data_IF_241472964908
#
_entry.id   IF_241472964908
#
_cell.length_a   1.000
_cell.length_b   1.000
_cell.length_c   1.000
_cell.angle_alpha   90.00
_cell.angle_beta   90.00
_cell.angle_gamma   90.00
#
_symmetry.space_group_name_H-M   'P 1'
#
loop_
_entity.id
_entity.type
_entity.pdbx_description
1 polymer ?
#
# COMPACT_ATOMS: atom_id res chain seq x y z
N UNK A 1 -16.81 -7.65 0.07
CA UNK A 1 -15.58 -6.15 0.34
C UNK A 1 -15.63 -6.63 -1.61
N UNK A 2 -15.34 -5.45 -2.01
CA UNK A 2 -14.83 -4.82 -3.45
C UNK A 2 -13.27 -4.94 -3.32
N UNK A 3 -12.69 -5.44 -4.06
CA UNK A 3 -11.63 -5.81 -4.42
C UNK A 3 -10.60 -4.24 -4.34
N UNK A 4 -9.69 -4.25 -3.62
CA UNK A 4 -8.93 -2.90 -3.62
C UNK A 4 -7.33 -2.97 -4.25
N UNK A 5 -6.95 -2.27 -4.83
CA UNK A 5 -5.88 -2.74 -5.01
C UNK A 5 -4.60 -1.37 -4.81
N UNK A 6 -3.35 -0.99 -4.01
CA UNK A 6 -2.46 -0.38 -3.55
C UNK A 6 -1.47 -0.56 -4.43
N UNK A 7 -1.59 0.94 -5.14
CA UNK A 7 -0.55 1.56 -5.87
C UNK A 7 1.00 2.07 -5.25
N UNK A 8 1.96 1.88 -5.99
CA UNK A 8 3.57 1.85 -5.95
C UNK A 8 3.75 3.38 -5.16
N UNK A 9 3.44 3.94 -5.75
CA UNK A 9 3.13 5.15 -4.73
C UNK A 9 2.92 5.77 -3.46
N UNK A 10 1.73 5.07 -3.31
CA UNK A 10 1.42 4.60 -1.89
C UNK A 10 2.08 3.58 -0.78
N UNK A 11 2.89 3.27 -1.69
CA UNK A 11 3.75 2.44 -0.68
C UNK A 11 4.91 2.74 -0.44
N UNK A 12 5.75 3.37 -1.74
CA UNK A 12 6.56 4.23 -1.27
C UNK A 12 6.73 5.10 -0.08
N UNK A 13 5.43 5.80 -0.08
CA UNK A 13 5.65 6.76 0.75
C UNK A 13 4.72 6.09 2.58
N UNK A 14 3.88 4.76 2.19
CA UNK A 14 4.41 4.26 3.52
C UNK A 14 5.49 3.43 4.03
N UNK A 15 6.85 3.11 2.77
CA UNK A 15 7.69 2.72 3.43
C UNK A 15 8.92 3.74 4.51
N UNK A 16 8.61 5.16 3.82
CA UNK A 16 9.03 5.74 4.35
C UNK A 16 8.14 7.09 5.59
N UNK A 17 7.40 6.00 6.01
CA UNK A 17 6.44 6.54 7.60
C UNK A 17 5.89 7.85 7.31
N UNK A 18 5.60 8.22 5.94
CA UNK A 18 4.93 9.35 6.12
C UNK A 18 3.71 8.89 6.54
N UNK A 19 3.38 10.57 7.86
CA UNK A 19 2.37 10.18 8.40
C UNK A 19 1.04 9.98 8.68
N UNK A 20 0.69 10.46 7.45
CA UNK A 20 -0.61 10.79 6.61
C UNK A 20 -0.94 9.48 6.04
N UNK A 21 0.02 8.51 5.32
CA UNK A 21 -0.55 7.39 4.58
C UNK A 21 -0.67 6.21 5.49
N UNK A 22 0.28 6.56 6.58
CA UNK A 22 0.13 5.32 7.97
C UNK A 22 -0.85 5.31 8.61
N UNK A 23 -1.21 6.52 8.81
CA UNK A 23 -2.72 6.67 9.20
C UNK A 23 -3.83 6.36 8.57
N UNK A 24 -3.70 6.40 7.07
CA UNK A 24 -4.87 5.55 6.04
C UNK A 24 -4.65 4.38 5.89
N UNK A 25 -3.39 3.79 5.67
CA UNK A 25 -3.21 2.12 5.66
C UNK A 25 -4.05 1.25 7.41
N UNK A 26 -4.16 2.15 8.09
CA UNK A 26 -4.88 1.30 9.43
C UNK A 26 -6.09 1.56 9.02
N UNK A 27 -6.80 2.70 8.36
CA UNK A 27 -8.43 2.57 7.91
C UNK A 27 -8.47 1.97 6.67
N UNK A 28 -7.38 1.81 5.99
CA UNK A 28 -7.64 0.68 4.58
C UNK A 28 -8.20 -0.26 5.29
N UNK A 29 -7.30 -1.21 5.79
CA UNK A 29 -7.23 -2.76 6.45
C UNK A 29 -8.68 -3.13 7.22
N UNK A 30 -9.01 -1.92 8.37
CA UNK A 30 -10.22 -1.98 8.60
C UNK A 30 -11.30 -1.69 7.60
N UNK A 31 -11.27 -1.00 6.80
CA UNK A 31 -12.44 -1.24 5.47
C UNK A 31 -12.12 -2.55 4.47
N UNK A 32 -11.37 -2.85 4.38
CA UNK A 32 -10.71 -3.77 2.93
C UNK A 32 -10.28 -5.22 3.76
N UNK A 33 -9.95 -5.28 4.79
CA UNK A 33 -9.32 -6.56 5.89
C UNK A 33 -8.36 -6.87 5.28
N UNK A 34 -7.81 -6.81 4.21
CA UNK A 34 -6.50 -7.19 3.25
C UNK A 34 -5.86 -5.83 3.05
N UNK A 35 -4.57 -5.97 2.44
CA UNK A 35 -3.66 -4.64 1.81
C UNK A 35 -3.58 -5.94 0.45
N UNK A 36 -4.15 -5.35 -0.67
CA UNK A 36 -3.44 -6.00 -2.09
C UNK A 36 -2.83 -4.90 -2.77
N UNK A 37 -1.75 -5.23 -3.18
CA UNK A 37 -0.90 -4.63 -4.28
C UNK A 37 -0.49 -5.94 -5.29
N UNK A 38 0.06 -5.31 -6.79
CA UNK A 38 0.21 -6.65 -7.71
C UNK A 38 1.59 -7.11 -7.94
N UNK A 39 1.71 -7.88 -8.64
CA UNK A 39 3.24 -8.64 -8.84
C UNK A 39 4.32 -7.77 -9.12
N UNK A 40 3.40 -6.79 -10.06
CA UNK A 40 4.72 -5.88 -10.48
C UNK A 40 4.79 -4.60 -9.71
N UNK A 41 4.22 -4.25 -8.60
CA UNK A 41 4.36 -3.54 -7.60
C UNK A 41 5.30 -4.07 -6.95
N UNK A 42 5.25 -5.08 -6.50
CA UNK A 42 6.25 -6.27 -5.80
C UNK A 42 7.80 -6.28 -6.10
N UNK A 43 7.92 -6.50 -7.18
CA UNK A 43 8.77 -5.93 -8.13
C UNK A 43 9.44 -4.80 -7.97
N UNK A 44 8.82 -3.45 -8.67
CA UNK A 44 9.18 -2.27 -8.13
C UNK A 44 10.56 -1.92 -6.82
N UNK A 45 9.16 -2.63 -5.78
CA UNK A 45 9.86 -2.27 -4.43
C UNK A 45 11.05 -3.12 -3.86
N UNK A 46 11.27 -3.94 -4.97
CA UNK A 46 12.47 -4.77 -4.70
C UNK A 46 13.76 -4.23 -5.60
N UNK A 47 13.25 -4.00 -6.63
CA UNK A 47 14.34 -2.99 -7.67
C UNK A 47 14.70 -1.89 -7.11
N UNK A 48 14.37 -1.12 -5.99
CA UNK A 48 14.32 0.06 -5.15
C UNK A 48 13.57 1.09 -5.11
N UNK A 49 12.16 0.48 -5.78
CA UNK A 49 10.77 1.20 -5.70
C UNK A 49 11.02 2.47 -6.49
#
# INVERSE_FOLDING_TARGET
>A
MKPSLVDTDILSLFFKNHPHVTAWFDRYLVEYGTINFSLVTYYEIISGL
#
